data_IF_081890033715
#
_entry.id   IF_081890033715
#
_cell.length_a   1.000
_cell.length_b   1.000
_cell.length_c   1.000
_cell.angle_alpha   90.00
_cell.angle_beta   90.00
_cell.angle_gamma   90.00
#
_symmetry.space_group_name_H-M   'P 1'
#
loop_
_entity.id
_entity.type
_entity.pdbx_description
1 polymer ?
#
# COMPACT_ATOMS: atom_id res chain seq x y z
N UNK A 1 0.72 44.26 18.31
CA UNK A 1 0.47 42.79 19.34
C UNK A 1 -1.02 42.04 18.65
N UNK A 2 -0.21 41.88 17.06
CA UNK A 2 -1.02 40.79 16.19
C UNK A 2 -1.15 39.63 15.57
N UNK A 3 -0.04 39.01 15.82
CA UNK A 3 0.40 37.86 15.36
C UNK A 3 0.18 36.85 16.09
N UNK A 4 -0.25 36.48 17.03
CA UNK A 4 -0.35 35.28 18.13
C UNK A 4 -1.54 34.40 18.01
N UNK A 5 -2.73 34.45 16.49
CA UNK A 5 -3.51 33.22 16.56
C UNK A 5 -3.36 33.27 15.25
N UNK A 6 -2.55 33.01 14.35
CA UNK A 6 -2.82 32.39 12.96
C UNK A 6 -2.02 30.68 12.95
N UNK A 7 -1.16 30.56 13.87
CA UNK A 7 -0.33 29.34 14.51
C UNK A 7 -1.02 27.96 14.61
N UNK A 8 -2.39 28.05 15.44
CA UNK A 8 -2.76 27.11 16.41
C UNK A 8 -3.88 26.36 15.36
N UNK A 9 -4.20 26.79 14.15
CA UNK A 9 -5.43 26.20 13.22
C UNK A 9 -4.40 25.01 12.07
N UNK A 10 -3.14 25.13 12.11
CA UNK A 10 -2.49 24.43 10.94
C UNK A 10 -2.19 22.84 11.72
N UNK A 11 -1.84 23.00 12.74
CA UNK A 11 -1.66 21.65 13.74
C UNK A 11 -2.70 20.69 14.04
N UNK A 12 -3.55 21.25 13.50
CA UNK A 12 -5.07 20.74 13.80
C UNK A 12 -5.35 19.31 12.58
N UNK A 13 -5.01 19.52 11.45
CA UNK A 13 -5.05 18.28 10.87
C UNK A 13 -4.42 17.06 10.43
N UNK A 14 -3.44 17.63 10.83
CA UNK A 14 -2.07 16.01 10.68
C UNK A 14 -3.04 15.31 11.19
N UNK A 15 -4.09 15.31 12.77
CA UNK A 15 -4.09 14.47 13.67
C UNK A 15 -5.35 13.32 13.05
N UNK A 16 -5.69 13.39 12.34
CA UNK A 16 -7.40 12.97 11.63
C UNK A 16 -7.13 11.54 11.45
N UNK A 17 -5.98 10.97 10.30
CA UNK A 17 -5.80 9.72 9.69
C UNK A 17 -4.92 8.88 10.52
N UNK A 18 -4.39 9.50 11.81
CA UNK A 18 -3.76 8.25 12.57
C UNK A 18 -4.82 7.87 13.92
N UNK A 19 -6.19 8.53 13.97
CA UNK A 19 -7.00 8.11 15.15
C UNK A 19 -8.28 6.99 13.93
N UNK A 20 -8.04 7.19 13.52
CA UNK A 20 -8.65 6.08 12.42
C UNK A 20 -8.57 4.63 12.41
N UNK A 21 -6.93 4.49 12.09
CA UNK A 21 -6.23 3.10 11.71
C UNK A 21 -6.15 2.75 12.96
N UNK A 22 -5.76 3.42 14.39
CA UNK A 22 -5.69 2.56 15.70
C UNK A 22 -7.22 2.38 15.89
N UNK A 23 -8.40 2.91 15.91
CA UNK A 23 -9.63 2.85 16.60
C UNK A 23 -10.51 1.53 15.55
N UNK A 24 -9.88 1.10 14.54
CA UNK A 24 -10.77 0.29 13.46
C UNK A 24 -9.70 -1.14 13.75
N UNK A 25 -8.33 -1.10 14.44
CA UNK A 25 -7.84 -2.21 15.19
C UNK A 25 -8.35 -2.40 16.11
N UNK A 26 -9.10 -1.46 17.10
CA UNK A 26 -9.45 -2.19 18.50
C UNK A 26 -10.55 -3.29 18.38
N UNK A 27 -10.87 -3.28 17.12
CA UNK A 27 -11.72 -4.08 17.07
C UNK A 27 -11.90 -5.37 15.95
N UNK A 28 -12.41 -6.32 16.06
CA UNK A 28 -11.80 -7.32 15.66
C UNK A 28 -12.03 -7.18 13.74
N UNK A 29 -11.13 -8.24 13.42
CA UNK A 29 -10.74 -7.57 11.73
C UNK A 29 -12.37 -8.28 11.21
N UNK A 30 -12.98 -9.68 12.14
CA UNK A 30 -14.17 -9.66 10.98
C UNK A 30 -15.40 -8.66 10.95
N UNK A 31 -14.81 -7.97 11.54
CA UNK A 31 -16.15 -6.34 11.90
C UNK A 31 -15.88 -5.19 11.42
N UNK A 32 -14.61 -5.40 10.52
CA UNK A 32 -14.48 -4.24 10.09
C UNK A 32 -15.18 -4.20 8.41
N UNK A 33 -15.85 -3.14 7.99
CA UNK A 33 -16.37 -2.41 7.06
C UNK A 33 -15.78 -2.61 6.03
N UNK A 34 -16.19 -2.56 4.23
CA UNK A 34 -15.16 -2.41 3.36
C UNK A 34 -14.82 -1.46 2.91
N UNK A 35 -15.22 -0.03 3.52
CA UNK A 35 -14.15 0.58 3.48
C UNK A 35 -13.13 0.87 4.40
N UNK A 36 -13.19 0.33 5.89
CA UNK A 36 -12.27 0.46 6.78
C UNK A 36 -11.59 -0.79 5.71
N UNK A 37 -11.78 -1.80 5.50
CA UNK A 37 -10.77 -2.84 5.12
C UNK A 37 -9.90 -2.07 3.81
N UNK A 38 -10.56 -1.48 3.19
CA UNK A 38 -9.38 -1.03 1.75
C UNK A 38 -8.87 0.36 2.35
N UNK A 39 -8.93 0.69 3.45
CA UNK A 39 -8.33 2.01 4.12
C UNK A 39 -7.18 1.35 4.63
N UNK A 40 -7.43 0.12 5.28
CA UNK A 40 -6.47 -0.29 6.11
C UNK A 40 -5.63 -1.09 4.85
N UNK A 41 -5.48 -1.32 3.53
CA UNK A 41 -5.07 -2.04 2.55
C UNK A 41 -4.43 -1.31 1.94
N UNK A 42 -4.43 0.49 1.40
CA UNK A 42 -4.15 1.83 0.92
C UNK A 42 -3.64 2.72 1.53
N UNK A 43 -4.10 3.30 2.39
CA UNK A 43 -3.91 3.97 3.36
C UNK A 43 -3.89 4.02 4.83
N UNK A 44 -2.86 3.29 5.54
CA UNK A 44 -3.03 2.66 6.75
C UNK A 44 -1.30 2.85 7.51
N UNK A 45 -1.09 2.77 8.58
CA UNK A 45 0.52 2.94 8.88
C UNK A 45 1.21 1.84 8.00
N UNK A 46 0.57 0.67 7.61
CA UNK A 46 1.38 -0.31 7.03
C UNK A 46 1.05 -0.61 5.42
N UNK A 47 0.42 0.45 5.32
CA UNK A 47 -0.02 0.76 3.60
C UNK A 47 0.33 1.87 3.22
N UNK A 48 0.97 2.33 1.94
CA UNK A 48 1.09 3.45 1.19
C UNK A 48 0.96 3.18 -0.18
N UNK A 49 -0.34 4.10 -0.51
CA UNK A 49 -0.64 4.87 -1.68
C UNK A 49 0.30 5.62 -2.35
N UNK A 50 0.20 5.55 -3.87
CA UNK A 50 1.47 6.31 -4.62
C UNK A 50 0.68 6.70 -5.82
N UNK A 51 0.75 8.08 -6.24
CA UNK A 51 -0.05 8.50 -7.53
C UNK A 51 1.01 9.02 -8.10
N UNK A 52 1.12 8.52 -9.69
CA UNK A 52 2.22 8.97 -9.74
C UNK A 52 1.99 10.71 -10.43
N UNK A 53 2.45 11.57 -10.51
CA UNK A 53 2.49 13.02 -11.00
C UNK A 53 1.82 13.33 -12.30
N UNK A 54 2.55 12.09 -13.12
CA UNK A 54 1.72 12.32 -14.72
C UNK A 54 0.82 11.74 -14.71
N UNK A 55 0.01 11.45 -14.08
CA UNK A 55 -1.94 10.24 -13.81
C UNK A 55 -2.34 11.92 -12.89
N UNK A 56 -2.36 12.32 -12.76
CA UNK A 56 -2.96 13.45 -11.74
C UNK A 56 -2.89 14.66 -12.40
N UNK A 57 -1.61 14.93 -13.60
CA UNK A 57 -1.62 16.15 -14.31
C UNK A 57 -2.27 16.09 -15.79
N UNK A 58 -2.60 14.43 -16.10
CA UNK A 58 -3.66 13.87 -17.14
C UNK A 58 -5.19 13.92 -16.58
N UNK A 59 -5.51 13.88 -15.68
CA UNK A 59 -6.53 13.67 -15.05
C UNK A 59 -7.25 15.22 -15.03
N UNK A 60 -5.86 16.27 -14.56
CA UNK A 60 -6.68 17.59 -14.41
C UNK A 60 -7.38 18.04 -15.81
N UNK A 61 -6.12 17.65 -16.75
CA UNK A 61 -6.25 18.40 -18.02
C UNK A 61 -7.69 17.66 -18.44
N UNK A 62 -7.43 16.41 -18.83
CA UNK A 62 -8.62 15.90 -19.12
C UNK A 62 -10.02 16.36 -18.31
N UNK A 63 -9.92 16.96 -17.33
CA UNK A 63 -11.14 17.57 -16.79
C UNK A 63 -11.54 18.73 -17.43
N UNK A 64 -10.58 19.72 -17.59
CA UNK A 64 -10.09 21.34 -18.05
C UNK A 64 -10.92 20.82 -19.89
N UNK A 65 -10.11 20.27 -20.45
CA UNK A 65 -10.91 19.81 -21.66
C UNK A 65 -12.22 19.51 -22.12
N UNK A 66 -12.96 18.78 -20.95
CA UNK A 66 -14.37 18.18 -20.71
C UNK A 66 -14.83 19.67 -20.51
N UNK A 67 -14.63 20.41 -19.42
CA UNK A 67 -15.34 21.44 -19.41
C UNK A 67 -15.31 22.78 -20.56
N UNK A 68 -14.16 23.01 -21.26
CA UNK A 68 -14.09 23.50 -22.58
C UNK A 68 -15.08 22.50 -23.96
N UNK A 69 -15.09 21.21 -24.07
CA UNK A 69 -15.81 20.81 -24.41
C UNK A 69 -17.35 20.82 -24.26
N UNK A 70 -17.61 20.57 -23.26
CA UNK A 70 -19.32 20.92 -22.63
C UNK A 70 -19.77 22.39 -23.06
N UNK A 71 -18.33 23.49 -22.87
CA UNK A 71 -18.86 24.79 -23.37
C UNK A 71 -19.33 25.02 -24.55
N UNK A 72 -18.55 24.51 -25.46
CA UNK A 72 -18.07 24.17 -26.56
C UNK A 72 -19.47 23.70 -27.36
N UNK A 73 -20.14 22.60 -26.79
CA UNK A 73 -21.15 22.10 -27.98
C UNK A 73 -22.39 21.77 -27.22
N UNK A 74 -22.95 22.97 -27.52
CA UNK A 74 -24.91 23.02 -27.53
C UNK A 74 -25.58 22.41 -28.34
N UNK A 75 -24.72 21.92 -28.98
CA UNK A 75 -25.57 21.32 -30.63
C UNK A 75 -25.23 20.19 -31.18
N UNK A 76 -25.97 19.25 -31.46
CA UNK A 76 -25.75 17.67 -30.53
C UNK A 76 -24.81 17.28 -31.96
N UNK A 77 -24.34 16.05 -30.98
CA UNK A 77 -24.22 14.57 -32.28
C UNK A 77 -23.01 13.63 -31.70
N UNK A 78 -23.70 12.29 -31.32
CA UNK A 78 -22.63 11.69 -30.74
C UNK A 78 -21.59 11.06 -30.06
N UNK A 79 -21.70 11.04 -28.70
CA UNK A 79 -20.30 10.24 -27.81
C UNK A 79 -20.19 9.24 -28.77
N UNK A 80 -18.73 10.12 -29.62
CA UNK A 80 -17.72 8.99 -29.77
C UNK A 80 -17.26 8.61 -28.34
N UNK A 81 -16.45 7.41 -27.80
CA UNK A 81 -16.07 6.93 -26.93
C UNK A 81 -14.92 7.80 -26.66
N UNK A 82 -14.46 8.70 -25.82
CA UNK A 82 -13.94 9.57 -25.34
C UNK A 82 -12.81 8.37 -24.58
N UNK A 83 -11.87 7.99 -25.10
CA UNK A 83 -11.20 6.78 -24.22
C UNK A 83 -10.56 7.80 -23.04
N UNK A 84 -10.95 7.67 -22.01
CA UNK A 84 -11.00 8.34 -20.57
C UNK A 84 -9.40 7.85 -20.57
N UNK A 85 -8.65 8.56 -21.13
CA UNK A 85 -6.86 8.63 -20.34
C UNK A 85 -7.04 8.89 -19.28
N UNK A 86 -7.38 7.92 -17.90
CA UNK A 86 -6.73 7.88 -17.01
C UNK A 86 -5.19 7.73 -16.39
N UNK A 87 -4.31 8.62 -16.16
CA UNK A 87 -3.05 8.23 -15.93
C UNK A 87 -3.11 7.06 -15.35
N UNK A 88 -1.69 6.40 -15.28
CA UNK A 88 -1.22 5.08 -14.55
C UNK A 88 -2.16 4.86 -13.41
N UNK A 89 -2.82 4.01 -13.16
CA UNK A 89 -3.42 3.59 -11.46
C UNK A 89 -2.29 3.45 -10.19
N UNK A 90 -3.23 4.28 -9.43
CA UNK A 90 -1.91 4.28 -8.44
C UNK A 90 -1.14 2.80 -7.55
N UNK A 91 0.03 3.20 -7.71
CA UNK A 91 0.54 1.68 -6.63
C UNK A 91 0.27 1.85 -5.19
N UNK A 92 0.15 0.57 -4.69
CA UNK A 92 -0.38 0.13 -3.91
C UNK A 92 1.10 -0.62 -3.18
N UNK A 93 1.80 0.19 -2.14
CA UNK A 93 2.94 -0.93 -1.07
C UNK A 93 2.72 -1.46 0.00
N UNK A 94 2.71 -1.99 0.82
CA UNK A 94 2.20 -3.18 2.21
C UNK A 94 3.36 -3.79 2.79
N UNK A 95 3.60 -3.56 4.03
CA UNK A 95 4.04 -4.39 5.25
C UNK A 95 3.23 -5.27 4.97
N UNK A 96 2.97 -6.63 4.46
CA UNK A 96 2.73 -7.70 4.33
C UNK A 96 3.08 -8.70 5.80
N UNK A 97 3.74 -8.87 5.92
CA UNK A 97 4.48 -9.21 7.49
C UNK A 97 3.68 -8.41 8.39
N UNK A 98 3.00 -7.34 8.75
CA UNK A 98 2.00 -6.82 9.65
C UNK A 98 0.70 -7.64 9.60
N UNK A 99 0.41 -8.18 10.63
CA UNK A 99 -0.86 -8.79 11.08
C UNK A 99 -2.22 -7.92 10.32
N UNK A 100 -2.54 -6.86 10.89
CA UNK A 100 -3.51 -5.78 10.48
C UNK A 100 -3.55 -5.95 8.58
N UNK A 101 -2.66 -6.04 8.09
CA UNK A 101 -2.73 -6.02 6.62
C UNK A 101 -3.42 -7.28 6.13
N UNK A 102 -2.74 -8.26 6.68
CA UNK A 102 -3.05 -9.91 6.72
C UNK A 102 -4.51 -10.13 6.93
N UNK A 103 -4.91 -9.57 8.31
CA UNK A 103 -6.37 -9.65 8.77
C UNK A 103 -7.04 -8.72 8.06
N UNK A 104 -6.54 -7.65 6.92
CA UNK A 104 -7.45 -6.36 5.96
C UNK A 104 -7.57 -8.02 4.90
N UNK A 105 -6.67 -8.42 4.17
CA UNK A 105 -7.05 -9.20 3.47
C UNK A 105 -7.73 -10.40 3.54
N UNK A 106 -7.72 -11.08 4.59
CA UNK A 106 -9.02 -12.38 4.95
C UNK A 106 -10.29 -11.68 4.96
N UNK A 107 -10.30 -10.18 5.72
CA UNK A 107 -11.51 -9.70 5.53
C UNK A 107 -12.39 -9.48 4.34
N UNK A 108 -11.55 -8.70 3.29
CA UNK A 108 -11.87 -8.43 2.30
C UNK A 108 -12.66 -9.67 1.41
N UNK A 109 -11.50 -10.94 1.43
CA UNK A 109 -12.49 -12.14 1.28
C UNK A 109 -13.59 -12.84 1.89
N UNK A 110 -13.49 -12.27 3.00
CA UNK A 110 -14.20 -12.50 3.67
C UNK A 110 -16.01 -11.63 3.07
N UNK A 111 -16.09 -10.58 3.36
CA UNK A 111 -16.27 -9.28 2.57
C UNK A 111 -17.38 -9.87 0.82
N UNK A 112 -16.18 -10.74 0.43
CA UNK A 112 -16.59 -10.82 -1.07
C UNK A 112 -16.93 -12.20 -1.44
N UNK A 113 -17.13 -13.31 -0.17
CA UNK A 113 -17.65 -14.32 0.02
C UNK A 113 -18.92 -14.14 0.79
N UNK A 114 -19.67 -13.05 1.02
CA UNK A 114 -20.82 -13.18 1.68
C UNK A 114 -20.66 -13.50 3.47
N UNK A 115 -19.29 -13.72 3.74
CA UNK A 115 -19.40 -14.29 4.84
C UNK A 115 -19.90 -14.14 6.18
N UNK A 116 -20.24 -13.40 6.05
CA UNK A 116 -21.79 -12.65 7.31
C UNK A 116 -22.84 -13.72 7.46
N UNK A 117 -23.00 -14.21 6.31
CA UNK A 117 -24.73 -14.85 5.72
C UNK A 117 -24.39 -15.89 5.90
N UNK A 118 -23.30 -16.57 5.91
CA UNK A 118 -22.27 -18.45 5.90
C UNK A 118 -22.73 -18.76 7.41
N UNK A 119 -23.18 -20.06 6.88
CA UNK A 119 -23.71 -21.49 8.11
C UNK A 119 -22.23 -20.92 9.46
N UNK A 120 -22.31 -21.59 10.64
CA UNK A 120 -21.09 -21.24 11.52
C UNK A 120 -20.45 -22.43 11.04
N UNK A 121 -20.34 -23.52 10.55
CA UNK A 121 -19.88 -24.87 9.68
C UNK A 121 -18.60 -24.35 8.87
N UNK A 122 -19.49 -22.94 7.68
CA UNK A 122 -18.66 -23.01 6.53
C UNK A 122 -18.12 -21.86 7.26
N UNK A 123 -18.47 -21.01 7.71
CA UNK A 123 -17.24 -20.17 8.88
C UNK A 123 -16.40 -20.75 9.17
N UNK A 124 -16.55 -21.81 9.57
CA UNK A 124 -15.13 -22.66 10.49
C UNK A 124 -14.18 -23.27 9.41
N UNK A 125 -14.88 -23.59 8.48
CA UNK A 125 -14.59 -24.44 7.50
C UNK A 125 -13.09 -23.15 6.47
N UNK A 126 -13.79 -21.69 6.48
CA UNK A 126 -13.17 -20.63 5.93
C UNK A 126 -11.92 -20.24 6.77
N UNK A 127 -12.55 -19.89 7.73
CA UNK A 127 -11.79 -19.32 8.86
C UNK A 127 -9.93 -20.80 9.13
N UNK A 128 -10.35 -22.00 9.22
CA UNK A 128 -9.37 -22.50 9.50
C UNK A 128 -8.60 -22.87 8.02
N UNK A 129 -9.10 -22.45 6.62
CA UNK A 129 -8.08 -22.48 5.45
C UNK A 129 -7.29 -21.24 5.47
N UNK A 130 -8.04 -20.03 6.24
CA UNK A 130 -6.82 -18.85 6.64
C UNK A 130 -5.97 -18.84 7.38
N UNK A 131 -6.11 -19.74 8.17
CA UNK A 131 -5.45 -19.80 9.78
C UNK A 131 -4.28 -19.51 9.32
N UNK A 132 -2.81 -20.96 7.89
CA UNK A 132 -2.00 -20.05 7.99
C UNK A 132 -1.26 -18.97 7.46
N UNK A 133 -2.51 -18.22 6.86
CA UNK A 133 -1.70 -17.01 6.14
C UNK A 133 -1.86 -16.12 6.59
N UNK A 134 -2.69 -16.06 8.14
CA UNK A 134 -3.06 -15.60 9.20
C UNK A 134 -1.46 -15.35 10.08
N UNK A 135 -1.30 -16.34 10.37
CA UNK A 135 -0.22 -17.26 11.10
C UNK A 135 1.27 -16.95 10.10
N UNK A 136 1.26 -16.73 9.50
CA UNK A 136 2.77 -16.33 8.48
C UNK A 136 4.03 -16.91 9.03
N UNK A 137 4.35 -18.20 8.86
CA UNK A 137 5.58 -18.56 9.75
C UNK A 137 6.18 -17.73 8.62
N UNK A 138 6.31 -17.29 7.58
CA UNK A 138 7.96 -16.82 7.22
C UNK A 138 8.02 -15.17 7.26
N UNK A 139 6.44 -14.91 7.79
CA UNK A 139 6.94 -13.48 8.35
C UNK A 139 7.42 -12.97 10.01
N UNK A 140 8.02 -14.16 10.77
CA UNK A 140 8.44 -14.12 11.64
C UNK A 140 10.49 -13.81 11.06
N UNK A 141 10.37 -14.11 10.68
CA UNK A 141 12.08 -14.05 9.73
C UNK A 141 12.17 -13.43 9.07
N UNK A 142 10.89 -12.49 7.65
CA UNK A 142 11.11 -11.63 7.09
C UNK A 142 10.12 -10.73 6.99
N UNK A 143 11.44 -9.70 6.55
CA UNK A 143 9.98 -8.28 6.71
C UNK A 143 9.48 -8.56 5.06
N UNK A 144 8.38 -8.99 5.16
CA UNK A 144 7.59 -9.31 3.33
C UNK A 144 7.07 -7.88 3.15
N UNK A 145 7.15 -7.22 2.36
CA UNK A 145 6.52 -6.03 1.42
C UNK A 145 6.37 -6.53 0.21
N UNK A 146 4.92 -6.14 -0.26
CA UNK A 146 4.48 -6.32 -1.86
C UNK A 146 3.82 -4.97 -2.31
N UNK A 147 4.36 -4.98 -3.19
CA UNK A 147 3.95 -3.55 -4.07
C UNK A 147 2.68 -4.36 -5.27
N UNK A 148 1.41 -3.56 -5.22
CA UNK A 148 0.77 -3.72 -6.14
C UNK A 148 -0.09 -2.77 -6.59
N UNK A 149 -0.66 -2.95 -8.37
CA UNK A 149 -1.71 -1.35 -8.60
C UNK A 149 -3.04 -1.23 -7.90
N UNK A 150 -3.59 -0.42 -7.73
CA UNK A 150 -4.60 -0.17 -7.26
C UNK A 150 -5.47 0.47 -8.60
N UNK A 151 -6.73 -0.74 -9.29
CA UNK A 151 -7.10 -0.30 -10.61
C UNK A 151 -8.34 0.59 -10.42
N UNK A 152 -9.14 0.56 -9.39
CA UNK A 152 -10.92 1.00 -9.67
C UNK A 152 -11.50 1.05 -8.39
N UNK A 153 -12.65 1.77 -7.76
CA UNK A 153 -13.68 1.80 -6.49
C UNK A 153 -14.26 0.97 -6.66
N UNK A 154 -13.54 -0.32 -7.05
CA UNK A 154 -14.46 -1.60 -6.80
C UNK A 154 -13.19 -2.15 -5.29
N UNK A 155 -12.15 -2.01 -5.52
CA UNK A 155 -11.31 -2.35 -4.68
C UNK A 155 -10.35 -3.68 -5.30
N UNK A 156 -10.19 -3.85 -6.36
CA UNK A 156 -10.02 -4.91 -7.40
C UNK A 156 -8.06 -3.98 -7.91
N UNK A 157 -7.07 -4.96 -7.40
CA UNK A 157 -5.99 -4.78 -7.74
C UNK A 157 -5.49 -5.47 -8.58
N UNK A 158 -4.70 -4.70 -9.86
CA UNK A 158 -4.07 -5.02 -11.13
C UNK A 158 -2.36 -4.70 -10.97
N UNK A 159 -1.83 -5.54 -11.14
CA UNK A 159 -0.50 -5.11 -11.72
C UNK A 159 -0.40 -5.17 -13.28
N UNK A 160 -0.05 -4.45 -13.98
CA UNK A 160 0.50 -4.29 -15.23
C UNK A 160 2.01 -4.08 -15.42
N UNK A 161 2.98 -5.39 -15.80
CA UNK A 161 4.08 -5.41 -15.87
C UNK A 161 5.53 -5.11 -16.17
N UNK A 162 5.21 -3.57 -14.64
CA UNK A 162 6.55 -3.09 -13.89
C UNK A 162 7.52 -4.28 -13.50
N UNK A 163 7.18 -5.36 -12.55
CA UNK A 163 8.01 -6.09 -11.83
C UNK A 163 8.08 -7.74 -12.73
N UNK A 164 6.83 -7.56 -13.68
CA UNK A 164 6.69 -9.02 -14.39
C UNK A 164 7.86 -9.68 -14.69
N UNK A 165 8.73 -8.81 -14.97
CA UNK A 165 9.81 -8.91 -16.81
C UNK A 165 11.35 -8.97 -15.54
N UNK A 166 11.10 -8.23 -14.25
CA UNK A 166 12.11 -8.39 -13.44
C UNK A 166 12.81 -9.84 -12.68
N UNK A 167 13.91 -9.95 -12.70
CA UNK A 167 14.04 -11.22 -11.77
C UNK A 167 14.96 -10.66 -10.44
N UNK A 168 15.12 -11.49 -9.12
CA UNK A 168 15.84 -10.76 -8.15
C UNK A 168 17.54 -10.24 -8.24
N UNK A 169 18.29 -10.98 -9.45
CA UNK A 169 19.52 -9.81 -9.58
C UNK A 169 19.05 -8.98 -10.05
N UNK A 170 18.07 -8.43 -10.87
CA UNK A 170 17.55 -7.08 -11.40
C UNK A 170 17.67 -5.99 -10.17
N UNK A 171 17.12 -6.66 -8.90
CA UNK A 171 16.82 -5.87 -7.89
C UNK A 171 17.62 -5.56 -6.65
N UNK A 172 18.44 -6.84 -6.18
CA UNK A 172 19.81 -7.00 -5.76
C UNK A 172 20.33 -5.75 -5.36
N UNK A 173 20.66 -5.05 -4.64
CA UNK A 173 21.51 -4.05 -4.20
C UNK A 173 21.03 -2.77 -4.56
N UNK A 174 20.10 -2.80 -5.15
CA UNK A 174 19.41 -1.91 -6.17
C UNK A 174 17.57 -1.37 -4.68
N UNK A 175 17.20 -2.38 -4.29
CA UNK A 175 15.88 -2.09 -2.85
C UNK A 175 16.94 -2.64 -1.79
N UNK A 176 15.83 -1.57 -0.67
CA UNK A 176 16.83 -1.90 0.69
C UNK A 176 15.55 -1.04 1.41
N UNK A 177 15.46 -1.87 2.96
CA UNK A 177 14.71 -0.99 3.72
C UNK A 177 16.03 -0.86 4.52
N UNK A 178 15.50 0.54 5.16
CA UNK A 178 16.45 1.51 5.90
C UNK A 178 15.44 2.10 7.08
N UNK A 179 15.75 1.79 8.49
CA UNK A 179 15.35 2.39 9.67
C UNK A 179 15.72 3.60 9.96
N UNK A 180 15.15 4.83 10.68
CA UNK A 180 15.36 6.35 11.38
C UNK A 180 17.10 6.08 11.71
N UNK A 181 17.68 5.02 11.75
CA UNK A 181 19.11 4.99 12.74
C UNK A 181 20.11 4.71 11.11
N UNK A 182 19.37 4.82 10.11
CA UNK A 182 20.29 4.22 8.50
C UNK A 182 20.77 2.77 8.60
N UNK A 183 20.27 2.04 9.26
CA UNK A 183 20.46 0.79 9.49
C UNK A 183 19.58 0.17 8.12
N UNK A 184 20.26 -1.08 7.21
CA UNK A 184 19.79 -1.52 6.00
C UNK A 184 19.48 -2.94 6.76
N UNK A 185 18.35 -3.49 5.89
CA UNK A 185 18.35 -4.71 5.34
C UNK A 185 18.19 -4.72 3.54
N UNK A 186 19.57 -5.82 2.87
CA UNK A 186 19.30 -5.59 1.62
C UNK A 186 18.40 -6.81 1.23
N UNK A 187 17.63 -6.70 0.13
CA UNK A 187 16.71 -7.85 -0.73
C UNK A 187 17.35 -9.22 -0.35
N UNK A 188 16.41 -10.24 -0.07
CA UNK A 188 16.97 -11.57 0.00
C UNK A 188 16.49 -12.42 -1.06
N UNK A 189 14.86 -11.81 -1.33
CA UNK A 189 14.27 -12.72 -2.31
C UNK A 189 13.42 -11.94 -2.36
N UNK A 190 13.05 -12.26 -4.22
CA UNK A 190 12.00 -11.43 -4.94
C UNK A 190 10.80 -12.79 -5.77
N UNK A 191 9.54 -12.58 -4.91
CA UNK A 191 8.87 -13.33 -6.18
C UNK A 191 7.97 -12.19 -7.53
N UNK A 192 8.57 -12.36 -8.73
CA UNK A 192 7.89 -11.58 -9.45
C UNK A 192 6.01 -11.97 -9.64
N UNK A 193 5.06 -10.55 -10.01
CA UNK A 193 3.91 -11.20 -10.63
C UNK A 193 3.74 -12.57 -11.59
N UNK A 194 3.19 -13.45 -11.50
CA UNK A 194 3.10 -14.47 -12.49
C UNK A 194 1.74 -13.81 -13.32
N UNK A 195 1.11 -13.07 -12.99
CA UNK A 195 -0.11 -12.62 -13.55
C UNK A 195 -0.75 -11.18 -13.10
N UNK A 196 -1.79 -10.78 -13.55
CA UNK A 196 -2.75 -9.24 -13.84
C UNK A 196 -2.54 -8.95 -12.32
N UNK A 197 -3.08 -10.24 -11.33
CA UNK A 197 -3.68 -10.20 -10.21
C UNK A 197 -2.87 -10.62 -8.98
N UNK A 198 -1.58 -10.82 -9.64
CA UNK A 198 -0.83 -10.96 -8.34
C UNK A 198 0.00 -9.99 -8.29
N UNK A 199 1.01 -9.50 -6.99
CA UNK A 199 1.82 -8.53 -6.78
C UNK A 199 3.10 -8.95 -6.54
N UNK A 200 4.00 -7.99 -6.69
CA UNK A 200 5.63 -7.91 -6.43
C UNK A 200 5.98 -7.93 -5.09
N UNK A 201 6.47 -9.30 -4.47
CA UNK A 201 6.72 -9.97 -3.02
C UNK A 201 8.15 -9.88 -3.21
N UNK A 202 8.67 -8.78 -2.19
CA UNK A 202 9.70 -8.34 -1.86
C UNK A 202 10.70 -9.21 -0.20
N UNK A 203 11.71 -9.93 0.08
CA UNK A 203 11.35 -10.04 1.35
C UNK A 203 13.00 -9.39 1.87
N UNK A 204 13.00 -9.46 3.24
CA UNK A 204 14.15 -8.90 3.86
C UNK A 204 14.08 -9.63 5.22
N UNK A 205 15.85 -9.50 5.78
CA UNK A 205 15.76 -10.62 6.95
C UNK A 205 15.79 -9.62 7.94
N UNK A 206 14.20 -10.46 9.06
CA UNK A 206 14.62 -9.20 9.60
C UNK A 206 15.81 -8.56 10.98
N UNK A 207 16.58 -9.52 11.17
CA UNK A 207 17.52 -9.87 12.52
C UNK A 207 18.87 -9.87 11.48
N UNK A 208 19.83 -9.17 11.50
CA UNK A 208 21.35 -8.57 10.29
C UNK A 208 22.05 -10.23 11.24
N UNK A 209 23.34 -10.13 10.62
CA UNK A 209 24.08 -11.48 10.96
C UNK A 209 24.49 -11.62 12.52
N UNK A 210 24.34 -10.62 13.60
CA UNK A 210 24.46 -10.10 14.89
C UNK A 210 23.40 -10.65 15.64
N UNK A 211 21.86 -10.89 14.81
CA UNK A 211 20.69 -11.30 15.57
C UNK A 211 19.68 -10.07 15.94
N UNK A 212 20.43 -8.72 15.14
CA UNK A 212 19.56 -7.44 15.81
C UNK A 212 18.22 -7.02 15.21
N UNK A 213 17.23 -6.89 15.48
CA UNK A 213 16.22 -6.42 14.62
C UNK A 213 15.94 -4.99 13.92
N UNK A 214 15.91 -4.73 12.64
CA UNK A 214 15.69 -3.82 11.57
C UNK A 214 14.90 -2.73 12.48
N UNK A 215 13.60 -3.08 12.94
CA UNK A 215 12.60 -2.35 13.88
C UNK A 215 12.69 -2.89 15.32
N UNK A 216 12.34 -2.22 16.25
CA UNK A 216 11.94 -2.08 17.56
C UNK A 216 11.05 -1.05 17.90
N UNK A 217 10.76 -1.17 19.17
CA UNK A 217 8.97 0.14 19.87
C UNK A 217 9.71 1.10 19.43
N UNK A 218 10.80 1.48 19.90
CA UNK A 218 11.53 2.69 19.13
C UNK A 218 11.87 3.06 18.24
N UNK A 219 12.08 2.27 17.54
CA UNK A 219 12.03 2.76 15.54
C UNK A 219 11.07 4.09 15.32
N UNK A 220 11.85 4.92 14.66
CA UNK A 220 10.66 6.15 14.41
C UNK A 220 9.85 5.81 12.72
N UNK A 221 11.22 5.42 12.07
CA UNK A 221 10.61 5.41 10.30
C UNK A 221 11.17 3.96 9.98
N UNK A 222 10.56 3.59 8.92
CA UNK A 222 10.77 2.34 8.24
C UNK A 222 10.77 3.01 6.55
N UNK A 223 11.82 3.02 5.81
CA UNK A 223 11.71 3.53 4.45
C UNK A 223 12.02 2.17 3.49
N UNK A 224 10.97 2.29 2.72
CA UNK A 224 11.41 0.55 1.32
C UNK A 224 12.22 1.57 0.21
N UNK A 225 12.81 1.43 0.07
CA UNK A 225 13.94 2.24 -0.97
C UNK A 225 14.26 1.43 -2.35
N UNK A 226 13.92 2.71 -3.63
CA UNK A 226 14.94 2.12 -4.68
C UNK A 226 16.18 3.17 -5.02
N UNK A 227 17.17 2.25 -5.26
CA UNK A 227 17.95 3.13 -5.61
C UNK A 227 17.91 4.15 -7.10
N UNK A 228 18.54 5.03 -7.20
CA UNK A 228 18.19 6.05 -8.19
C UNK A 228 18.56 5.68 -9.51
N UNK A 229 19.84 4.68 -9.90
CA UNK A 229 20.26 3.99 -10.81
C UNK A 229 19.50 3.28 -11.50
N UNK A 230 18.97 2.52 -10.42
CA UNK A 230 17.90 1.41 -11.22
C UNK A 230 16.94 1.72 -11.64
N UNK A 231 16.01 2.72 -10.76
CA UNK A 231 14.67 3.28 -11.90
C UNK A 231 14.84 4.11 -13.16
N UNK A 232 16.16 4.80 -13.26
CA UNK A 232 16.51 5.68 -14.46
C UNK A 232 17.04 5.05 -15.31
N UNK A 233 17.57 3.69 -15.20
CA UNK A 233 18.39 2.74 -16.00
C UNK A 233 17.15 2.06 -16.54
N UNK A 234 16.00 1.59 -15.48
CA UNK A 234 14.44 1.31 -16.54
C UNK A 234 13.74 1.99 -17.29
N UNK A 235 13.76 3.19 -17.76
CA UNK A 235 13.46 4.50 -18.10
C UNK A 235 11.72 4.62 -18.31
N UNK A 236 11.06 3.36 -18.25
CA UNK A 236 9.78 3.31 -18.32
C UNK A 236 8.50 2.98 -16.82
N UNK A 237 9.60 3.54 -16.18
CA UNK A 237 9.47 3.16 -14.08
C UNK A 237 9.37 3.94 -13.75
N UNK A 238 10.52 4.92 -13.77
CA UNK A 238 10.94 6.09 -12.95
C UNK A 238 9.37 7.22 -12.69
N UNK A 239 8.93 6.90 -13.28
CA UNK A 239 7.43 8.28 -12.67
C UNK A 239 6.13 7.01 -12.51
N UNK A 240 6.52 6.15 -12.48
CA UNK A 240 5.35 4.93 -11.65
C UNK A 240 5.01 4.53 -10.10
N UNK A 241 6.40 4.72 -9.94
CA UNK A 241 6.45 3.77 -8.60
C UNK A 241 7.77 5.52 -8.14
N UNK A 242 7.66 5.80 -6.81
CA UNK A 242 8.10 6.91 -6.12
C UNK A 242 9.79 5.88 -5.67
N UNK A 243 10.66 7.00 -5.40
CA UNK A 243 12.24 6.15 -5.31
C UNK A 243 12.19 5.72 -3.95
N UNK A 244 11.37 6.53 -3.30
CA UNK A 244 11.16 5.63 -1.67
C UNK A 244 9.51 5.48 -1.12
N UNK A 245 9.34 4.34 -0.13
CA UNK A 245 7.46 4.33 0.36
C UNK A 245 8.54 4.23 1.72
N UNK A 246 7.74 5.52 2.84
CA UNK A 246 8.12 6.05 3.96
C UNK A 246 7.14 5.36 5.05
N UNK A 247 7.28 4.64 6.03
CA UNK A 247 6.23 4.20 6.89
C UNK A 247 6.73 4.50 8.84
N UNK A 248 5.46 5.80 9.04
CA UNK A 248 6.29 5.73 10.48
C UNK A 248 5.67 4.84 11.44
N UNK A 249 6.81 4.37 11.97
CA UNK A 249 6.73 2.85 13.07
C UNK A 249 6.15 3.44 14.29
N UNK A 250 5.94 4.81 14.75
CA UNK A 250 5.70 4.62 16.17
C UNK A 250 4.12 4.75 15.57
N UNK A 251 3.39 4.60 14.62
CA UNK A 251 1.96 4.93 14.14
C UNK A 251 1.17 3.12 14.13
N UNK A 252 2.51 2.44 14.00
CA UNK A 252 2.63 0.99 13.76
C UNK A 252 1.88 -0.25 15.14
N UNK A 253 1.99 1.39 16.33
CA UNK A 253 2.24 0.55 17.60
C UNK A 253 0.82 0.49 18.65
N UNK A 254 0.55 -0.51 18.93
CA UNK A 254 -1.50 -0.76 19.34
C UNK A 254 -0.74 -1.18 20.52
N UNK A 255 -1.22 -0.16 21.61
CA UNK A 255 -0.82 -0.33 23.03
C UNK A 255 1.11 -0.31 23.09
N UNK A 256 1.97 -0.85 23.74
CA UNK A 256 2.58 -1.22 23.60
C UNK A 256 3.44 -2.19 22.69
N UNK A 257 2.90 -2.82 21.79
CA UNK A 257 3.11 -3.85 20.92
C UNK A 257 3.94 -2.87 19.96
N UNK A 258 4.24 -3.21 19.07
CA UNK A 258 4.65 -2.79 17.55
C UNK A 258 3.99 -4.37 16.74
N UNK A 259 3.07 -4.03 16.02
CA UNK A 259 2.21 -4.44 14.77
C UNK A 259 2.46 -4.64 13.95
N UNK A 260 3.67 -5.73 13.64
CA UNK A 260 4.48 -5.47 12.63
C UNK A 260 4.85 -7.53 12.09
#
# INVERSE_FOLDING_TARGET
>A
MKYKQVFFFFSMFIFVVSAFSQKTIEKPYDKWGKDETIKMLTESPWAKTYQSPTGSANAAAGQIAREQAQSANSGGSNPRSVSRDFGPPPVVMRLFSALPVRQALVRLQQLDAGYDKLSATDKASFDANRKKFLDCAICMEYYVVTLIKFTDSSGQFIEEGVFQSMTFEDLKGNVKLVNDKGEERELVQFNAPQNFRDQAVFYFKRANAAGAPLLTADSKELKFVFYPGFLDSKNRFAYLVPRTFEFKVSKMMVGDRLMF
#
